data_IF_950543201196
#
_entry.id   IF_950543201196
#
_cell.length_a   1.000
_cell.length_b   1.000
_cell.length_c   1.000
_cell.angle_alpha   90.00
_cell.angle_beta   90.00
_cell.angle_gamma   90.00
#
_symmetry.space_group_name_H-M   'P 1'
#
loop_
_entity.id
_entity.type
_entity.pdbx_description
1 polymer ?
#
# COMPACT_ATOMS: atom_id res chain seq x y z
N UNK A 1 19.76 -11.24 7.56
CA UNK A 1 18.15 -11.87 7.91
C UNK A 1 17.23 -12.19 7.12
N UNK A 2 17.29 -13.67 6.82
CA UNK A 2 16.40 -14.02 5.55
C UNK A 2 14.60 -13.78 6.05
N UNK A 3 14.60 -12.81 4.96
CA UNK A 3 12.98 -12.63 4.87
C UNK A 3 12.72 -14.38 4.12
N UNK A 4 12.09 -14.70 5.02
CA UNK A 4 11.36 -16.41 4.65
C UNK A 4 10.60 -16.06 3.64
N UNK A 5 10.81 -15.99 2.33
CA UNK A 5 10.55 -16.45 1.03
C UNK A 5 9.53 -17.36 1.40
N UNK A 6 8.26 -16.73 1.19
CA UNK A 6 6.76 -17.41 0.78
C UNK A 6 6.88 -17.34 -0.82
N UNK A 7 7.48 -18.46 -1.54
CA UNK A 7 7.00 -18.36 -3.05
C UNK A 7 5.46 -19.05 -3.59
N UNK A 8 5.10 -17.79 -3.53
CA UNK A 8 4.03 -18.43 -4.05
C UNK A 8 3.36 -18.41 -5.89
N UNK A 9 3.61 -19.72 -5.90
CA UNK A 9 3.87 -20.34 -7.35
C UNK A 9 2.21 -20.42 -7.69
N UNK A 10 0.96 -19.56 -7.64
CA UNK A 10 -0.27 -19.80 -7.71
C UNK A 10 -0.63 -20.18 -9.40
N UNK A 11 -0.45 -21.75 -10.07
CA UNK A 11 -1.15 -21.81 -10.41
C UNK A 11 -2.37 -22.37 -10.37
N UNK A 12 -3.39 -21.35 -10.18
CA UNK A 12 -5.20 -22.16 -10.17
C UNK A 12 -5.38 -20.89 -11.44
N UNK A 13 -6.43 -21.74 -12.32
CA UNK A 13 -7.48 -21.03 -12.99
C UNK A 13 -8.61 -20.01 -12.31
N UNK A 14 -8.47 -19.15 -11.86
CA UNK A 14 -9.30 -18.48 -10.55
C UNK A 14 -9.97 -17.07 -11.77
N UNK A 15 -11.71 -17.36 -11.81
CA UNK A 15 -12.13 -16.61 -12.55
C UNK A 15 -12.03 -15.15 -11.99
N UNK A 16 -11.98 -14.39 -13.07
CA UNK A 16 -11.90 -13.13 -12.70
C UNK A 16 -13.13 -12.57 -12.54
N UNK A 17 -13.53 -12.44 -10.82
CA UNK A 17 -14.71 -11.41 -10.33
C UNK A 17 -14.04 -10.27 -10.39
N UNK A 18 -14.53 -9.01 -10.95
CA UNK A 18 -14.35 -7.26 -10.71
C UNK A 18 -14.48 -7.42 -9.26
N UNK A 19 -13.53 -6.98 -8.60
CA UNK A 19 -14.07 -7.04 -6.69
C UNK A 19 -12.63 -6.71 -5.79
N UNK A 20 -12.40 -7.87 -6.02
CA UNK A 20 -11.36 -7.17 -4.77
C UNK A 20 -10.22 -8.79 -5.21
N UNK A 21 -9.14 -8.99 -5.97
CA UNK A 21 -8.23 -9.82 -6.12
C UNK A 21 -7.47 -10.03 -4.47
N UNK A 22 -8.23 -10.45 -3.64
CA UNK A 22 -7.58 -11.30 -2.24
C UNK A 22 -6.87 -12.69 -2.63
N UNK A 23 -5.23 -12.54 -3.00
CA UNK A 23 -4.75 -13.64 -2.48
C UNK A 23 -4.73 -13.48 -1.00
N UNK A 24 -4.77 -14.80 -0.42
CA UNK A 24 -5.00 -15.10 0.98
C UNK A 24 -3.35 -14.83 1.79
N UNK A 25 -3.40 -13.47 1.76
CA UNK A 25 -2.15 -12.94 2.46
C UNK A 25 -2.10 -11.65 3.24
N UNK A 26 -3.38 -11.84 4.28
CA UNK A 26 -3.57 -11.44 5.10
C UNK A 26 -2.43 -11.58 6.83
N UNK A 27 -1.41 -11.02 6.99
CA UNK A 27 -0.57 -11.14 7.92
C UNK A 27 -1.34 -10.27 9.31
N UNK A 28 -2.25 -9.53 8.87
CA UNK A 28 -3.18 -9.19 10.02
C UNK A 28 -4.22 -9.44 10.47
N UNK A 29 -4.68 -10.35 11.41
CA UNK A 29 -6.18 -10.32 11.66
C UNK A 29 -6.30 -9.88 13.08
N UNK A 30 -7.41 -9.04 12.82
CA UNK A 30 -8.17 -8.24 14.62
C UNK A 30 -8.01 -6.98 14.33
N UNK A 31 -8.40 -6.31 15.10
CA UNK A 31 -8.83 -5.00 15.91
C UNK A 31 -7.86 -4.28 16.11
N UNK A 32 -7.40 -2.72 15.59
CA UNK A 32 -6.47 -1.92 16.57
C UNK A 32 -7.08 -0.59 17.60
N UNK A 33 -6.80 0.02 18.22
CA UNK A 33 -6.46 1.09 18.56
C UNK A 33 -6.51 2.38 17.81
N UNK A 34 -5.81 3.77 18.92
CA UNK A 34 -6.00 4.81 18.06
C UNK A 34 -4.35 4.90 17.49
N UNK A 35 -3.88 3.93 17.74
CA UNK A 35 -2.46 4.19 17.12
C UNK A 35 -1.61 2.54 16.62
N UNK A 36 -1.33 2.75 15.50
CA UNK A 36 -1.07 1.26 14.83
C UNK A 36 0.30 1.33 14.13
N UNK A 37 1.14 0.77 14.34
CA UNK A 37 2.55 0.97 13.79
C UNK A 37 2.71 -0.80 13.16
N UNK A 38 3.32 -0.42 11.76
CA UNK A 38 4.47 -1.81 10.97
C UNK A 38 5.40 -1.67 10.72
N UNK A 39 6.43 -2.37 10.93
CA UNK A 39 8.07 -2.58 9.91
C UNK A 39 7.74 -3.46 8.85
N UNK A 40 8.17 -2.84 7.76
CA UNK A 40 8.08 -3.18 6.61
C UNK A 40 9.37 -3.18 5.91
N UNK A 41 9.76 -4.26 5.24
CA UNK A 41 11.07 -4.28 3.89
C UNK A 41 10.15 -4.74 2.66
N UNK A 42 10.50 -4.00 1.94
CA UNK A 42 9.94 -4.21 0.30
C UNK A 42 11.23 -4.96 -0.36
N UNK A 43 11.03 -6.26 -1.20
CA UNK A 43 11.37 -6.78 -2.09
C UNK A 43 11.98 -6.67 -3.44
N UNK A 44 12.68 -6.61 -4.37
CA UNK A 44 12.95 -5.99 -5.21
C UNK A 44 11.85 -5.82 -6.84
N UNK A 45 11.18 -7.05 -6.80
CA UNK A 45 9.87 -7.47 -7.22
C UNK A 45 8.85 -6.27 -7.03
N UNK A 46 8.72 -4.99 -5.79
CA UNK A 46 7.95 -4.17 -5.47
C UNK A 46 8.26 -3.30 -6.65
N UNK A 47 9.54 -2.88 -6.95
CA UNK A 47 9.85 -1.77 -7.65
C UNK A 47 9.93 -2.03 -9.11
N UNK A 48 9.91 -3.34 -9.91
CA UNK A 48 10.02 -3.96 -10.99
C UNK A 48 8.84 -4.32 -11.58
N UNK A 49 7.61 -4.56 -11.11
CA UNK A 49 6.08 -4.88 -11.64
C UNK A 49 6.10 -4.47 -13.14
N UNK A 50 5.64 -4.71 -14.34
CA UNK A 50 5.32 -4.05 -15.32
C UNK A 50 3.91 -4.98 -15.97
N UNK A 51 3.27 -3.94 -15.98
CA UNK A 51 2.34 -4.41 -17.48
C UNK A 51 2.34 -4.84 -19.14
N UNK A 52 2.02 -5.62 -19.47
CA UNK A 52 2.60 -6.02 -20.90
C UNK A 52 1.60 -4.72 -21.62
N UNK A 53 2.73 -4.51 -23.01
CA UNK A 53 1.65 -3.36 -23.78
C UNK A 53 0.83 -3.60 -24.32
N UNK A 54 0.19 -4.77 -24.42
CA UNK A 54 -1.00 -5.71 -24.91
C UNK A 54 -2.40 -5.60 -23.99
N UNK A 55 -1.82 -5.49 -22.53
CA UNK A 55 -2.89 -5.15 -21.28
C UNK A 55 -3.75 -4.26 -21.60
N UNK A 56 -4.93 -4.02 -21.69
CA UNK A 56 -6.03 -2.44 -22.12
C UNK A 56 -5.66 -2.32 -20.38
N UNK A 57 -6.19 -3.00 -19.82
CA UNK A 57 -5.64 -2.62 -18.00
C UNK A 57 -4.59 -1.82 -17.46
N UNK A 58 -2.97 -2.09 -18.21
CA UNK A 58 -1.61 -1.74 -17.86
C UNK A 58 -1.31 -0.50 -17.27
N UNK A 59 -2.22 0.42 -18.58
CA UNK A 59 -2.28 1.96 -18.25
C UNK A 59 -2.88 2.33 -17.11
N UNK A 60 -4.12 1.29 -16.70
CA UNK A 60 -4.42 2.25 -15.50
C UNK A 60 -4.00 1.58 -14.21
N UNK A 61 -3.27 0.34 -13.97
CA UNK A 61 -3.20 -0.13 -12.91
C UNK A 61 -1.80 -0.31 -12.70
N UNK A 62 -0.90 0.32 -13.79
CA UNK A 62 0.54 0.89 -13.24
C UNK A 62 1.24 2.18 -12.53
N UNK A 63 -0.21 2.77 -12.79
CA UNK A 63 0.40 4.01 -11.94
C UNK A 63 -0.74 4.19 -11.38
N UNK A 64 -1.10 3.40 -10.36
CA UNK A 64 -2.45 2.99 -9.70
C UNK A 64 -1.39 2.94 -8.28
N UNK A 65 -2.17 2.97 -7.12
CA UNK A 65 -1.33 2.92 -5.84
C UNK A 65 -2.12 1.82 -5.00
N UNK A 66 -1.07 0.51 -5.17
CA UNK A 66 -1.27 -0.32 -4.23
C UNK A 66 -1.47 -0.21 -2.84
N UNK A 67 -2.42 -1.17 -1.96
CA UNK A 67 -2.10 -0.71 -0.74
C UNK A 67 -1.54 -1.73 0.00
N UNK A 68 -0.49 -0.82 1.13
CA UNK A 68 0.60 -1.29 1.71
C UNK A 68 -0.23 -2.02 3.52
N UNK A 69 -0.23 -1.31 3.67
CA UNK A 69 -1.39 -1.31 5.14
C UNK A 69 -2.03 -0.31 5.90
N UNK A 70 -3.01 -0.85 6.84
CA UNK A 70 -3.70 0.09 7.74
C UNK A 70 -4.86 -0.25 8.62
N UNK A 71 -5.55 1.01 8.55
CA UNK A 71 -6.60 0.30 9.12
C UNK A 71 -7.94 0.84 8.64
N UNK A 72 -9.57 0.44 9.41
CA UNK A 72 -10.42 0.83 9.09
C UNK A 72 -10.65 2.01 10.23
N UNK A 73 -11.68 2.92 10.30
CA UNK A 73 -12.05 4.08 11.04
C UNK A 73 -14.17 4.22 11.16
N UNK A 74 -13.71 4.70 12.17
CA UNK A 74 -15.51 4.66 12.63
C UNK A 74 -16.00 3.72 12.83
N UNK A 75 -15.62 2.20 13.48
CA UNK A 75 -16.27 1.79 14.30
C UNK A 75 -15.59 0.22 13.02
N UNK A 76 -15.64 -1.13 14.03
CA UNK A 76 -15.03 -2.49 13.26
C UNK A 76 -16.06 -2.75 12.22
N UNK A 77 -17.37 -2.64 12.68
CA UNK A 77 -18.50 -3.23 11.05
C UNK A 77 -18.22 -1.98 9.97
N UNK A 78 -17.59 -1.50 10.41
CA UNK A 78 -17.45 -0.05 8.89
C UNK A 78 -17.27 -1.03 7.60
N UNK A 79 -17.51 -0.51 6.23
CA UNK A 79 -16.49 -1.25 5.01
C UNK A 79 -15.72 -0.28 4.64
N UNK A 80 -14.18 -0.66 4.70
CA UNK A 80 -13.27 -0.41 5.02
C UNK A 80 -13.00 0.80 3.18
N UNK A 81 -13.92 0.49 2.02
CA UNK A 81 -14.26 1.47 1.28
C UNK A 81 -15.23 2.77 1.55
N UNK A 82 -15.58 2.74 2.72
CA UNK A 82 -16.35 4.08 3.32
C UNK A 82 -15.44 4.89 4.47
N UNK A 83 -15.06 4.20 5.46
CA UNK A 83 -13.66 4.60 6.33
C UNK A 83 -12.53 4.26 6.46
N UNK A 84 -11.86 4.24 6.08
CA UNK A 84 -10.50 4.08 6.33
C UNK A 84 -9.17 4.33 5.96
N UNK A 85 -7.79 4.42 6.10
CA UNK A 85 -6.49 5.05 6.49
C UNK A 85 -5.79 3.87 5.93
N UNK A 86 -4.91 4.41 4.77
CA UNK A 86 -3.89 3.39 4.53
C UNK A 86 -2.71 4.02 3.78
N UNK A 87 -1.46 3.16 3.84
CA UNK A 87 -0.12 3.18 3.36
C UNK A 87 -0.13 2.83 2.08
N UNK A 88 0.19 3.84 0.71
CA UNK A 88 0.05 2.95 -0.37
C UNK A 88 0.75 3.37 -0.99
N UNK A 89 1.31 2.35 -1.92
CA UNK A 89 2.95 2.28 -2.90
C UNK A 89 2.73 2.12 -4.13
N UNK A 90 3.20 2.62 -5.02
CA UNK A 90 3.62 2.15 -6.22
C UNK A 90 5.16 2.27 -7.31
N UNK A 91 5.37 1.91 -7.62
CA UNK A 91 6.29 2.34 -8.89
C UNK A 91 6.88 3.03 -9.17
N UNK A 92 7.89 3.70 -8.95
CA UNK A 92 8.22 5.16 -8.77
C UNK A 92 7.82 5.46 -10.78
N UNK A 93 6.98 6.81 -10.43
CA UNK A 93 6.37 6.92 -12.15
C UNK A 93 7.50 7.40 -13.35
N UNK A 94 8.68 8.22 -12.17
CA UNK A 94 9.85 8.07 -13.33
C UNK A 94 10.17 7.39 -14.02
N UNK A 95 10.32 5.82 -13.80
CA UNK A 95 10.80 4.80 -14.16
C UNK A 95 9.91 4.08 -15.28
N UNK A 96 8.42 5.01 -15.52
CA UNK A 96 7.31 4.31 -16.37
C UNK A 96 7.15 5.04 -17.81
N UNK A 97 7.67 4.55 -19.06
CA UNK A 97 7.28 5.44 -20.33
C UNK A 97 5.98 4.68 -20.79
N UNK A 98 5.15 5.89 -21.19
CA UNK A 98 3.77 6.03 -21.29
C UNK A 98 3.43 6.67 -22.62
N UNK A 99 2.62 5.62 -23.31
CA UNK A 99 2.37 5.81 -24.88
C UNK A 99 0.68 6.23 -24.94
N UNK A 100 0.29 7.52 -24.74
CA UNK A 100 -1.02 7.62 -24.40
C UNK A 100 -0.91 7.15 -22.77
N UNK A 101 -2.30 6.63 -22.39
CA UNK A 101 -2.73 6.43 -21.22
C UNK A 101 -1.82 4.77 -21.36
N UNK A 102 -1.00 4.38 -21.84
CA UNK A 102 -0.99 2.61 -22.17
C UNK A 102 0.69 2.85 -21.46
N UNK A 103 0.82 1.55 -21.03
CA UNK A 103 2.49 1.24 -20.44
C UNK A 103 2.96 0.86 -21.89
N UNK A 104 3.97 1.62 -22.37
CA UNK A 104 4.95 1.33 -23.50
C UNK A 104 6.24 0.46 -22.88
N UNK A 105 6.59 1.06 -21.91
CA UNK A 105 7.64 -0.46 -21.49
C UNK A 105 8.37 0.50 -20.09
N UNK A 106 9.50 0.35 -19.78
CA UNK A 106 10.39 0.99 -18.61
C UNK A 106 11.22 1.87 -19.03
N UNK A 107 11.80 3.27 -18.50
CA UNK A 107 12.75 4.10 -18.94
C UNK A 107 14.08 3.35 -18.53
N UNK A 108 15.03 3.13 -19.62
CA UNK A 108 16.21 2.85 -19.83
C UNK A 108 17.30 3.60 -18.67
N UNK A 109 17.93 2.98 -17.81
CA UNK A 109 18.87 3.45 -17.20
C UNK A 109 17.88 4.60 -15.94
N UNK A 110 16.54 3.98 -15.58
CA UNK A 110 15.99 4.77 -14.56
C UNK A 110 16.69 5.10 -13.36
N UNK A 111 16.91 6.65 -12.92
CA UNK A 111 17.81 6.52 -11.65
C UNK A 111 17.11 6.11 -10.32
N UNK A 112 15.69 5.71 -10.38
CA UNK A 112 14.83 5.13 -9.46
C UNK A 112 14.33 3.82 -9.78
N UNK A 113 15.47 2.58 -10.20
CA UNK A 113 15.17 1.63 -10.35
C UNK A 113 14.21 0.30 -9.58
N UNK A 114 14.96 1.09 -8.18
CA UNK A 114 15.06 0.32 -6.90
C UNK A 114 14.02 0.79 -6.04
N UNK A 115 13.34 1.79 -6.50
CA UNK A 115 12.95 3.27 -5.34
C UNK A 115 11.28 2.43 -5.49
N UNK A 116 10.63 3.06 -4.79
CA UNK A 116 8.77 3.12 -5.40
C UNK A 116 8.25 4.28 -4.34
N UNK A 117 7.08 5.13 -4.74
CA UNK A 117 6.37 6.13 -4.06
C UNK A 117 5.66 5.62 -3.00
N UNK A 118 5.58 6.33 -1.60
CA UNK A 118 4.29 6.34 -1.04
C UNK A 118 4.08 7.10 -0.75
N UNK A 119 2.32 7.11 0.15
CA UNK A 119 1.07 7.82 -0.39
C UNK A 119 0.29 7.68 1.17
N UNK A 120 -0.21 8.69 1.74
CA UNK A 120 -1.10 8.55 2.74
C UNK A 120 -2.74 8.01 1.80
N UNK A 121 -3.40 8.04 2.26
CA UNK A 121 -4.40 7.31 1.12
C UNK A 121 -5.95 7.08 2.44
N UNK A 122 -6.66 7.38 2.22
CA UNK A 122 -7.92 7.21 3.18
C UNK A 122 -9.13 7.10 2.70
N UNK A 123 -9.88 6.70 2.55
CA UNK A 123 -11.60 6.63 2.58
C UNK A 123 -12.30 7.35 3.58
N UNK A 124 -13.34 8.44 3.22
CA UNK A 124 -13.91 9.26 4.28
C UNK A 124 -15.09 9.49 3.98
N UNK A 125 -16.47 8.75 4.60
CA UNK A 125 -18.13 8.59 4.03
C UNK A 125 -18.26 8.25 2.78
N UNK A 126 -17.21 6.99 2.20
CA UNK A 126 -17.59 6.49 1.01
C UNK A 126 -16.40 7.34 -0.14
N UNK A 127 -15.85 8.85 0.75
CA UNK A 127 -15.11 9.18 -0.46
C UNK A 127 -14.17 8.94 -0.67
N UNK A 128 -13.89 8.52 -2.25
CA UNK A 128 -12.91 7.70 -3.04
C UNK A 128 -11.32 8.59 -3.10
N UNK A 129 -10.27 8.14 -2.71
CA UNK A 129 -9.02 8.63 -2.48
C UNK A 129 -8.13 9.51 -4.22
N UNK A 130 -8.20 8.42 -4.68
CA UNK A 130 -7.88 8.76 -6.57
C UNK A 130 -9.20 10.01 -6.86
N UNK A 131 -10.37 10.25 -6.47
CA UNK A 131 -11.15 11.12 -6.92
C UNK A 131 -10.83 12.85 -5.96
N UNK A 132 -10.36 12.54 -4.69
CA UNK A 132 -10.19 13.69 -4.14
C UNK A 132 -8.76 13.89 -3.39
N UNK A 133 -7.63 14.71 -3.92
CA UNK A 133 -6.69 15.05 -3.66
C UNK A 133 -6.74 15.63 -1.99
N UNK A 134 -7.40 15.50 -1.45
CA UNK A 134 -7.06 16.00 0.11
C UNK A 134 -6.85 14.55 0.58
N UNK A 135 -7.66 13.64 0.11
CA UNK A 135 -7.84 12.25 0.73
C UNK A 135 -6.44 10.91 0.08
N UNK A 136 -5.63 11.61 -0.42
CA UNK A 136 -4.64 10.97 -1.52
C UNK A 136 -3.23 11.99 -1.51
N UNK A 137 -2.36 11.81 -0.30
CA UNK A 137 -0.99 12.91 -0.30
C UNK A 137 0.47 11.53 -0.06
N UNK A 138 0.89 12.12 -1.51
CA UNK A 138 2.11 11.80 -1.35
C UNK A 138 3.13 12.33 -0.96
N UNK A 139 3.99 11.26 -0.23
CA UNK A 139 5.72 11.32 0.40
C UNK A 139 6.14 11.56 -0.65
N UNK A 140 7.11 12.96 -0.22
CA UNK A 140 8.75 13.41 -1.02
C UNK A 140 9.48 12.56 -0.97
N UNK A 141 9.58 11.84 0.41
CA UNK A 141 10.25 10.44 0.62
C UNK A 141 9.84 9.28 -0.47
N UNK A 142 11.08 8.86 -1.06
CA UNK A 142 10.86 7.59 -1.88
C UNK A 142 11.85 6.49 -0.87
N UNK A 143 11.33 5.13 -1.18
CA UNK A 143 11.95 4.14 -0.76
C UNK A 143 12.59 3.05 -1.68
N UNK A 144 14.32 2.97 -0.95
CA UNK A 144 14.40 1.74 -1.23
C UNK A 144 14.34 0.50 -1.13
N UNK A 145 14.12 -0.33 -2.10
CA UNK A 145 13.59 -1.87 -1.67
C UNK A 145 14.87 -2.70 -1.10
N UNK A 146 14.54 -3.50 -0.55
CA UNK A 146 16.02 -3.89 0.57
C UNK A 146 15.85 -3.53 1.70
N UNK A 147 15.41 -2.52 1.99
CA UNK A 147 15.62 -1.41 3.05
C UNK A 147 14.60 -1.10 4.43
N UNK A 148 14.64 -1.51 5.78
CA UNK A 148 13.91 -1.17 6.60
C UNK A 148 13.07 0.00 6.72
N UNK A 149 11.60 -0.06 6.82
CA UNK A 149 11.22 0.91 7.18
C UNK A 149 9.73 1.14 8.05
N UNK A 150 9.74 2.01 9.25
CA UNK A 150 8.48 2.22 10.26
C UNK A 150 7.41 3.18 9.59
N UNK A 151 6.13 2.63 9.66
CA UNK A 151 5.15 2.93 9.17
C UNK A 151 4.39 2.95 10.77
N UNK A 152 4.01 4.27 11.06
CA UNK A 152 2.64 4.71 12.01
C UNK A 152 1.27 5.37 11.49
N UNK A 153 0.58 4.68 11.93
CA UNK A 153 -0.95 5.74 11.71
C UNK A 153 -1.25 6.18 12.95
N UNK A 154 -1.67 7.47 13.33
CA UNK A 154 -2.43 8.19 14.67
C UNK A 154 -3.35 8.60 14.05
N UNK A 155 -4.84 7.57 14.67
CA UNK A 155 -6.40 8.37 14.41
C UNK A 155 -6.67 8.94 15.38
N UNK A 156 -7.01 10.18 14.86
CA UNK A 156 -7.57 11.04 15.56
C UNK A 156 -9.19 11.61 15.32
N UNK A 157 -9.77 11.99 16.49
CA UNK A 157 -11.28 12.48 16.18
C UNK A 157 -11.58 12.83 14.47
N UNK A 158 -10.60 13.71 13.95
CA UNK A 158 -11.06 14.76 12.65
C UNK A 158 -9.46 14.92 11.80
N UNK A 159 -8.93 13.74 11.93
CA UNK A 159 -7.75 13.28 11.32
C UNK A 159 -6.85 11.99 11.40
N UNK A 160 -5.95 11.86 10.60
CA UNK A 160 -5.47 10.49 10.17
C UNK A 160 -3.93 11.36 10.31
N UNK A 161 -3.02 10.97 11.07
CA UNK A 161 -1.89 11.33 11.35
C UNK A 161 -0.86 10.37 10.43
N UNK A 162 0.31 10.23 9.56
CA UNK A 162 0.76 9.46 8.40
C UNK A 162 2.49 9.62 8.96
N UNK A 163 2.69 9.29 9.86
CA UNK A 163 4.34 8.62 9.66
C UNK A 163 5.30 8.00 9.10
N UNK A 164 6.36 8.32 8.66
CA UNK A 164 7.24 7.32 7.97
C UNK A 164 8.57 7.37 8.75
N UNK A 165 8.60 6.64 8.97
CA UNK A 165 10.79 6.15 9.99
C UNK A 165 11.18 5.77 8.95
N UNK A 166 12.64 6.00 9.06
CA UNK A 166 13.66 4.91 8.95
C UNK A 166 13.89 3.32 9.56
N UNK A 167 14.91 2.81 9.34
CA UNK A 167 14.80 1.78 10.09
C UNK A 167 15.73 1.51 11.20
N UNK A 168 15.93 2.52 11.91
CA UNK A 168 16.68 2.79 13.03
C UNK A 168 15.59 3.87 13.62
N UNK A 169 14.04 4.08 13.53
CA UNK A 169 13.54 5.01 13.52
C UNK A 169 13.50 6.42 14.05
N UNK A 170 14.52 6.75 12.52
CA UNK A 170 14.37 8.16 12.98
C UNK A 170 13.13 8.88 12.25
N UNK A 171 12.49 9.94 12.22
CA UNK A 171 11.26 10.24 11.08
C UNK A 171 11.46 10.41 10.14
N UNK A 172 11.38 10.04 9.03
CA UNK A 172 11.90 10.75 7.47
C UNK A 172 10.79 11.68 7.34
N UNK A 173 9.64 11.32 6.97
CA UNK A 173 8.13 12.54 6.63
C UNK A 173 7.49 11.84 7.51
N UNK A 174 6.35 13.28 7.70
CA UNK A 174 5.04 13.13 8.19
C UNK A 174 3.83 13.37 7.04
N UNK A 175 3.04 13.10 6.90
CA UNK A 175 1.85 13.59 6.26
C UNK A 175 0.96 13.31 7.42
N UNK A 176 -0.60 14.25 7.06
CA UNK A 176 -1.69 14.17 7.58
C UNK A 176 -3.00 14.34 6.78
N UNK A 177 -4.14 13.70 6.86
CA UNK A 177 -5.28 13.63 5.94
C UNK A 177 -6.39 14.17 7.32
N UNK A 178 -7.17 15.20 6.80
CA UNK A 178 -8.22 15.91 7.26
C UNK A 178 -9.76 14.75 7.10
N UNK A 179 -10.85 14.44 8.25
CA UNK A 179 -11.58 13.51 7.78
C UNK A 179 -12.72 14.61 8.64
N UNK A 180 -14.06 14.15 8.45
CA UNK A 180 -14.86 14.12 9.25
C UNK A 180 -15.20 13.54 10.77
N UNK A 181 -15.47 14.52 11.41
CA UNK A 181 -16.08 13.62 12.71
C UNK A 181 -16.54 12.39 13.00
N UNK A 182 -16.31 11.50 13.66
CA UNK A 182 -16.89 10.10 14.27
C UNK A 182 -16.27 9.65 15.43
N UNK A 183 -17.46 9.38 16.12
CA UNK A 183 -17.42 8.31 17.43
C UNK A 183 -16.85 7.10 18.03
N UNK A 184 -16.11 6.57 16.34
CA UNK A 184 -15.49 5.59 16.45
C UNK A 184 -14.04 6.06 15.93
N UNK A 185 -13.54 6.49 15.64
CA UNK A 185 -12.57 7.19 14.99
C UNK A 185 -10.97 6.22 15.36
N UNK A 186 -11.02 5.85 16.51
CA UNK A 186 -9.66 4.64 17.05
C UNK A 186 -10.30 2.69 16.70
N UNK A 187 -11.17 3.16 16.15
CA UNK A 187 -11.77 1.61 16.57
C UNK A 187 -11.96 1.16 14.68
N UNK A 188 -11.40 0.03 14.89
CA UNK A 188 -11.24 -0.56 12.99
C UNK A 188 -10.79 -1.75 13.28
N UNK A 189 -10.95 -2.83 11.78
CA UNK A 189 -10.36 -3.53 11.77
C UNK A 189 -8.49 -3.36 11.08
N UNK A 190 -7.66 -4.06 11.09
CA UNK A 190 -6.25 -3.92 10.73
C UNK A 190 -6.50 -4.62 8.83
N UNK A 191 -6.00 -3.64 8.07
CA UNK A 191 -6.08 -3.45 6.74
C UNK A 191 -4.78 -4.18 6.31
N UNK A 192 -4.56 -5.37 5.67
CA UNK A 192 -3.53 -6.03 5.00
C UNK A 192 -2.95 -5.49 3.48
N UNK A 193 -1.61 -5.86 2.90
CA UNK A 193 -1.23 -5.80 1.74
C UNK A 193 -2.52 -5.84 0.64
N UNK A 194 -3.28 -5.22 -0.47
CA UNK A 194 -3.86 -5.75 -1.37
C UNK A 194 -3.14 -4.97 -2.51
N UNK A 195 -2.61 -5.64 -3.95
CA UNK A 195 -2.37 -5.34 -5.34
C UNK A 195 -3.59 -5.27 -5.70
N UNK A 196 -3.86 -3.38 -6.04
CA UNK A 196 -4.55 -2.75 -7.09
C UNK A 196 -5.97 -3.61 -6.64
N UNK A 197 -7.19 -2.11 -7.10
CA UNK A 197 -8.27 -2.24 -6.65
C UNK A 197 -9.11 -3.05 -7.87
N UNK A 198 -8.93 -2.54 -8.84
CA UNK A 198 -9.79 -3.30 -10.38
C UNK A 198 -8.59 -4.12 -11.05
N UNK A 199 -7.72 -4.56 -10.67
CA UNK A 199 -6.52 -5.01 -11.37
C UNK A 199 -5.73 -6.07 -10.56
N UNK A 200 -5.26 -7.21 -10.81
CA UNK A 200 -4.60 -8.17 -10.32
C UNK A 200 -2.92 -7.67 -10.14
N UNK A 201 -2.31 -8.34 -9.71
CA UNK A 201 -1.02 -7.74 -10.25
C UNK A 201 -0.57 -8.09 -11.44
N UNK A 202 0.06 -7.76 -11.89
CA UNK A 202 1.21 -8.60 -13.77
C UNK A 202 1.89 -9.57 -13.27
N UNK A 203 2.58 -9.44 -11.71
CA UNK A 203 3.69 -10.16 -11.31
C UNK A 203 3.67 -10.48 -9.96
N UNK A 204 4.22 -11.53 -9.12
CA UNK A 204 4.27 -11.98 -8.10
C UNK A 204 5.10 -10.18 -8.00
N UNK A 205 4.31 -9.80 -6.17
CA UNK A 205 5.21 -8.94 -5.19
C UNK A 205 5.49 -9.11 -3.79
N UNK A 206 6.37 -9.03 -3.36
CA UNK A 206 6.64 -9.57 -1.72
C UNK A 206 6.82 -8.13 -0.95
N UNK A 207 6.08 -8.10 -0.07
CA UNK A 207 6.29 -7.36 1.10
C UNK A 207 6.62 -8.14 2.34
N UNK A 208 7.70 -8.06 2.92
CA UNK A 208 8.11 -8.70 4.37
C UNK A 208 7.75 -7.86 5.56
N UNK A 209 6.60 -7.85 6.42
CA UNK A 209 5.98 -7.25 7.89
C UNK A 209 7.10 -7.98 9.11
N UNK A 210 7.62 -6.87 9.87
CA UNK A 210 8.67 -7.32 11.16
C UNK A 210 7.76 -6.77 12.19
N UNK A 211 7.60 -7.95 13.15
CA UNK A 211 7.05 -8.01 14.40
C UNK A 211 7.68 -7.34 15.64
N UNK A 212 8.31 -6.60 16.58
CA UNK A 212 9.14 -6.37 17.51
C UNK A 212 9.32 -7.58 17.79
N UNK A 213 8.87 -8.80 18.06
CA UNK A 213 9.24 -10.06 18.98
C UNK A 213 10.14 -10.83 17.99
N UNK A 214 10.45 -9.68 16.69
CA UNK A 214 11.82 -10.57 15.15
C UNK A 214 10.66 -11.93 15.04
N UNK A 215 9.36 -12.41 15.55
CA UNK A 215 8.87 -12.74 14.41
C UNK A 215 8.14 -12.44 13.05
N UNK A 216 9.04 -12.57 12.28
CA UNK A 216 8.21 -12.66 10.76
C UNK A 216 7.16 -13.13 10.90
N UNK A 217 6.00 -12.40 10.51
CA UNK A 217 5.01 -12.66 9.43
C UNK A 217 5.15 -12.36 8.07
N UNK A 218 6.30 -13.64 7.84
CA UNK A 218 6.09 -13.97 6.64
C UNK A 218 4.85 -14.38 5.09
N UNK A 219 4.26 -13.57 4.16
CA UNK A 219 3.34 -13.87 3.32
C UNK A 219 4.21 -13.84 2.15
#
# INVERSE_FOLDING_TARGET
MLCKLLLVALFLNFVRSSGDYEPQLVPFYGFHSAVMTARVQLANDTSTYLFGPDEVEGARCQSSWNKLWGGGRCGYLNFHHYDSDRFVWRRHIGCIVFNGSRVAGERPNCPFRNQIQLAAYAYDDGNIPYKNASLLKQFDTTLEVGKEYGLRLDFLETSTVYSLFAGDSTLLERQVIQHRHCWGYSDGYILSLYFGGVCPAPQPVTVCYLTDDGLLATT
#
